data_IF_546846874482
#
_entry.id   IF_546846874482
#
_cell.length_a   1.000
_cell.length_b   1.000
_cell.length_c   1.000
_cell.angle_alpha   90.00
_cell.angle_beta   90.00
_cell.angle_gamma   90.00
#
_symmetry.space_group_name_H-M   'P 1'
#
loop_
_entity.id
_entity.type
_entity.pdbx_description
1 polymer ?
#
# COMPACT_ATOMS: atom_id res chain seq x y z
N UNK A 1 9.91 22.78 54.64
CA UNK A 1 9.56 21.57 53.48
C UNK A 1 8.68 21.67 52.83
N UNK A 2 7.31 21.64 52.66
CA UNK A 2 6.04 21.85 52.25
C UNK A 2 6.24 22.77 50.97
N UNK A 3 6.52 23.48 50.80
CA UNK A 3 7.17 24.60 49.81
C UNK A 3 8.13 23.77 48.53
N UNK A 4 9.08 22.80 49.00
CA UNK A 4 9.98 21.93 48.01
C UNK A 4 8.87 20.74 47.27
N UNK A 5 8.34 20.10 48.33
CA UNK A 5 7.97 18.92 47.36
C UNK A 5 5.88 19.68 46.46
N UNK A 6 5.52 20.97 46.70
CA UNK A 6 4.78 21.67 46.14
C UNK A 6 5.51 22.05 44.76
N UNK A 7 6.58 22.37 44.40
CA UNK A 7 7.16 22.78 43.54
C UNK A 7 7.28 21.17 42.32
N UNK A 8 8.08 20.45 42.93
CA UNK A 8 8.18 19.34 42.37
C UNK A 8 7.41 18.66 42.07
N UNK A 9 6.09 18.64 42.20
CA UNK A 9 4.73 18.39 41.92
C UNK A 9 3.91 19.08 40.50
N UNK A 10 4.29 20.34 41.21
CA UNK A 10 3.77 21.07 40.01
C UNK A 10 5.13 21.44 38.81
N UNK A 11 6.10 20.86 38.95
CA UNK A 11 6.55 20.29 37.97
C UNK A 11 6.66 19.12 36.86
N UNK A 12 6.42 18.38 37.69
CA UNK A 12 5.79 16.74 37.23
C UNK A 12 4.05 17.05 35.88
N UNK A 13 3.12 17.91 36.68
CA UNK A 13 2.23 17.80 35.93
C UNK A 13 2.29 18.87 35.16
N UNK A 14 3.25 19.72 34.88
CA UNK A 14 3.46 20.31 33.80
C UNK A 14 4.41 19.34 32.45
N UNK A 15 5.27 18.80 33.44
CA UNK A 15 5.63 17.65 32.01
C UNK A 15 5.06 17.03 31.63
N UNK A 16 3.93 16.17 32.42
CA UNK A 16 2.77 15.45 31.83
C UNK A 16 1.57 15.91 30.88
N UNK A 17 1.50 17.46 31.03
CA UNK A 17 0.42 17.96 30.22
C UNK A 17 1.28 18.30 29.05
N UNK A 18 2.61 18.38 28.91
CA UNK A 18 3.27 18.62 27.53
C UNK A 18 3.37 17.30 26.90
N UNK A 19 3.94 16.21 27.69
CA UNK A 19 3.71 14.98 27.04
C UNK A 19 2.43 14.71 26.22
N UNK A 20 1.57 14.62 27.28
CA UNK A 20 0.15 14.41 26.89
C UNK A 20 -0.53 15.65 25.08
N UNK A 21 0.06 16.62 25.06
CA UNK A 21 0.16 17.15 23.87
C UNK A 21 0.76 17.53 22.91
N UNK A 22 2.15 16.86 23.23
CA UNK A 22 2.89 16.39 22.39
C UNK A 22 3.02 14.71 21.51
N UNK A 23 1.95 14.07 22.62
CA UNK A 23 1.77 12.73 21.94
C UNK A 23 0.92 12.37 20.46
N UNK A 24 -0.24 13.02 20.58
CA UNK A 24 -0.90 13.17 19.07
C UNK A 24 -0.32 13.29 17.82
N UNK A 25 0.40 14.67 18.34
CA UNK A 25 1.46 15.10 17.23
C UNK A 25 2.47 14.12 16.69
N UNK A 26 3.46 13.71 17.29
CA UNK A 26 3.72 12.57 17.04
C UNK A 26 3.54 11.12 16.36
N UNK A 27 2.69 10.81 16.92
CA UNK A 27 1.28 9.43 16.21
C UNK A 27 1.49 10.07 14.62
N UNK A 28 0.46 11.19 14.77
CA UNK A 28 0.62 12.09 13.14
C UNK A 28 1.57 11.94 12.40
N UNK A 29 2.47 12.09 12.87
CA UNK A 29 3.75 12.82 11.90
C UNK A 29 4.82 10.98 11.65
N UNK A 30 4.38 10.38 12.59
CA UNK A 30 4.50 8.51 12.23
C UNK A 30 4.13 8.30 11.04
N UNK A 31 2.65 8.33 11.30
CA UNK A 31 2.09 8.03 10.67
C UNK A 31 2.52 8.20 8.71
N UNK A 32 2.32 9.90 8.53
CA UNK A 32 3.13 10.38 7.47
C UNK A 32 4.52 9.85 6.93
N UNK A 33 5.43 9.69 8.15
CA UNK A 33 6.29 9.10 7.59
C UNK A 33 6.52 7.65 7.14
N UNK A 34 5.71 6.72 7.79
CA UNK A 34 5.15 5.58 7.21
C UNK A 34 4.35 5.54 5.67
N UNK A 35 3.45 6.43 5.38
CA UNK A 35 2.92 6.78 4.18
C UNK A 35 4.35 7.06 3.36
N UNK A 36 5.31 7.76 3.52
CA UNK A 36 6.60 8.20 3.11
C UNK A 36 7.50 6.51 2.83
N UNK A 37 7.30 5.68 3.65
CA UNK A 37 8.01 4.73 3.69
C UNK A 37 7.20 3.76 2.42
N UNK A 38 5.90 3.61 2.40
CA UNK A 38 5.22 2.86 0.83
C UNK A 38 5.88 3.32 -0.30
N UNK A 39 5.77 4.97 -0.55
CA UNK A 39 6.20 5.66 -1.64
C UNK A 39 7.62 4.60 -2.01
N UNK A 40 8.66 4.76 -1.23
CA UNK A 40 9.74 4.59 -1.23
C UNK A 40 10.09 2.97 -1.75
N UNK A 41 9.09 2.02 -1.03
CA UNK A 41 8.72 0.66 -1.53
C UNK A 41 8.24 0.47 -2.70
N UNK A 42 7.36 1.15 -3.09
CA UNK A 42 6.71 1.71 -4.28
C UNK A 42 8.31 1.93 -5.68
N UNK A 43 8.29 2.78 -5.66
CA UNK A 43 9.66 3.49 -6.37
C UNK A 43 10.68 2.24 -6.52
N UNK A 44 10.95 1.13 -5.70
CA UNK A 44 12.31 0.28 -5.46
C UNK A 44 11.38 -1.00 -6.15
N UNK A 45 10.03 -1.40 -6.09
CA UNK A 45 9.31 -2.49 -6.91
C UNK A 45 9.47 -1.85 -8.44
N UNK A 46 9.01 -0.96 -8.23
CA UNK A 46 8.84 0.07 -9.94
C UNK A 46 10.19 -0.13 -10.65
N UNK A 47 11.05 0.38 -10.06
CA UNK A 47 12.21 -0.05 -10.40
C UNK A 47 13.15 -1.14 -10.86
N UNK A 48 12.57 -1.87 -9.77
CA UNK A 48 12.65 -3.56 -10.15
C UNK A 48 11.97 -4.43 -11.47
N UNK A 49 10.92 -4.15 -11.76
CA UNK A 49 9.50 -4.55 -11.98
C UNK A 49 10.36 -3.86 -13.54
N UNK A 50 10.73 -2.63 -13.79
CA UNK A 50 11.36 -2.43 -14.99
C UNK A 50 12.00 -3.36 -15.89
N UNK A 51 13.12 -3.33 -14.41
CA UNK A 51 14.58 -4.18 -15.11
C UNK A 51 14.14 -5.71 -15.04
N UNK A 52 12.97 -5.92 -14.43
CA UNK A 52 12.37 -7.84 -15.07
C UNK A 52 12.02 -7.62 -16.35
N UNK A 53 11.35 -6.46 -16.60
CA UNK A 53 10.32 -6.55 -17.86
C UNK A 53 11.85 -6.06 -19.31
N UNK A 54 12.60 -5.03 -19.15
CA UNK A 54 13.84 -4.53 -20.13
C UNK A 54 14.44 -6.28 -20.21
N UNK A 55 14.99 -7.25 -19.32
CA UNK A 55 15.75 -8.15 -19.05
C UNK A 55 14.90 -9.06 -19.51
N UNK A 56 14.03 -9.30 -19.32
CA UNK A 56 13.09 -11.01 -19.76
C UNK A 56 11.85 -10.65 -20.17
N UNK A 57 11.67 -9.58 -20.73
CA UNK A 57 10.52 -9.07 -21.98
C UNK A 57 9.12 -9.69 -20.73
N UNK A 58 7.90 -10.36 -21.82
CA UNK A 58 6.92 -10.86 -21.23
C UNK A 58 7.15 -11.97 -20.63
N UNK A 59 6.51 -12.18 -19.30
CA UNK A 59 6.18 -13.32 -18.71
C UNK A 59 4.81 -14.14 -19.13
N UNK A 60 5.01 -15.54 -18.91
CA UNK A 60 3.79 -16.28 -19.41
C UNK A 60 3.01 -15.65 -18.94
N UNK A 61 3.06 -15.96 -17.30
CA UNK A 61 2.11 -15.99 -16.48
C UNK A 61 2.40 -14.55 -15.38
N UNK A 62 1.02 -14.18 -14.44
CA UNK A 62 1.47 -12.64 -13.87
C UNK A 62 2.25 -13.59 -12.29
N UNK A 63 2.16 -15.10 -11.99
CA UNK A 63 2.56 -15.16 -10.71
C UNK A 63 4.22 -15.47 -11.24
N UNK A 64 4.59 -15.67 -12.57
CA UNK A 64 6.48 -15.74 -12.51
C UNK A 64 6.97 -14.20 -12.40
N UNK A 65 6.37 -13.17 -12.60
CA UNK A 65 6.69 -11.92 -12.14
C UNK A 65 6.49 -11.62 -10.99
N UNK A 66 5.57 -12.02 -10.41
CA UNK A 66 5.35 -11.44 -8.84
C UNK A 66 6.10 -12.38 -7.99
N UNK A 67 6.61 -13.84 -8.18
CA UNK A 67 8.13 -14.55 -7.52
C UNK A 67 8.92 -13.78 -8.10
N UNK A 68 9.58 -13.34 -8.90
CA UNK A 68 10.79 -12.00 -9.34
C UNK A 68 10.68 -11.02 -8.56
N UNK A 69 9.58 -10.56 -7.81
CA UNK A 69 9.52 -9.54 -7.30
C UNK A 69 10.26 -10.08 -5.53
N UNK A 70 9.24 -10.85 -5.36
CA UNK A 70 9.56 -11.27 -3.75
C UNK A 70 8.88 -11.02 -2.95
N UNK A 71 8.44 -11.99 -2.11
CA UNK A 71 7.98 -11.49 -0.75
C UNK A 71 8.85 -10.49 0.44
N UNK A 72 10.13 -11.27 0.00
CA UNK A 72 10.16 -10.09 0.97
C UNK A 72 10.76 -8.35 0.67
N UNK A 73 10.19 -8.22 -0.49
CA UNK A 73 10.09 -6.51 -1.60
C UNK A 73 9.01 -6.16 -0.82
N UNK A 74 7.90 -7.16 -0.78
CA UNK A 74 6.77 -6.59 -0.01
C UNK A 74 6.38 -6.82 1.54
N UNK A 75 7.33 -7.05 1.90
CA UNK A 75 6.96 -6.78 3.97
C UNK A 75 7.05 -5.55 3.95
N UNK A 76 5.71 -4.73 4.89
CA UNK A 76 6.07 -4.05 5.63
C UNK A 76 4.44 -3.98 6.52
N UNK A 77 5.11 -3.99 7.88
CA UNK A 77 4.82 -4.04 8.75
C UNK A 77 3.32 -3.65 9.35
N UNK A 78 2.92 -2.16 8.80
CA UNK A 78 1.84 -1.09 9.28
C UNK A 78 0.74 -1.51 7.84
N UNK A 79 0.62 -1.80 6.70
CA UNK A 79 0.30 -1.89 5.96
C UNK A 79 0.24 -3.13 5.07
N UNK A 80 -0.55 -4.06 4.05
CA UNK A 80 -0.52 -5.03 3.47
C UNK A 80 -0.14 -4.36 1.88
N UNK A 81 1.26 -4.84 1.66
CA UNK A 81 1.54 -4.62 0.04
C UNK A 81 1.35 -5.86 -0.56
N UNK A 82 1.27 -4.88 -2.28
CA UNK A 82 0.90 -6.15 -2.82
C UNK A 82 1.68 -6.10 -4.40
N UNK A 83 1.86 -6.92 -4.96
CA UNK A 83 1.73 -6.79 -6.75
C UNK A 83 0.57 -7.16 -7.18
N UNK A 84 -0.30 -6.81 -7.61
CA UNK A 84 -1.68 -7.01 -8.22
C UNK A 84 -1.50 -6.70 -10.30
N UNK A 85 -2.53 -7.74 -10.94
CA UNK A 85 -2.47 -7.38 -12.15
C UNK A 85 -3.57 -6.51 -12.48
N UNK A 86 -3.63 -5.81 -13.48
CA UNK A 86 -4.96 -5.03 -14.69
C UNK A 86 -4.46 -6.05 -16.05
N UNK A 87 -5.56 -6.01 -16.52
CA UNK A 87 -5.85 -6.62 -17.71
C UNK A 87 -6.07 -4.96 -18.45
N UNK A 88 -5.31 -5.43 -19.50
CA UNK A 88 -4.78 -3.96 -20.99
C UNK A 88 -4.82 -4.80 -21.69
N UNK A 89 -5.88 -4.37 -23.18
CA UNK A 89 -6.16 -4.53 -24.13
C UNK A 89 -4.98 -3.92 -24.90
N UNK A 90 -4.52 -4.09 -25.69
CA UNK A 90 -3.55 -3.72 -26.82
C UNK A 90 -3.80 -4.19 -28.26
N UNK A 91 -4.42 -3.64 -29.12
CA UNK A 91 -5.32 -3.85 -30.23
C UNK A 91 -5.42 -5.19 -29.70
N UNK A 92 -5.62 -6.12 -30.36
CA UNK A 92 -6.03 -7.96 -30.44
C UNK A 92 -4.99 -8.73 -29.81
N UNK A 93 -3.85 -8.07 -28.82
CA UNK A 93 -3.45 -8.59 -27.86
C UNK A 93 -4.01 -8.45 -26.60
N UNK A 94 -4.63 -9.38 -25.42
CA UNK A 94 -5.29 -9.00 -24.43
C UNK A 94 -3.91 -9.50 -23.29
N UNK A 95 -3.67 -8.70 -22.43
CA UNK A 95 -2.67 -9.59 -21.79
C UNK A 95 -2.21 -8.69 -19.58
N UNK A 96 -1.59 -8.01 -19.27
CA UNK A 96 -1.76 -7.90 -18.00
C UNK A 96 -0.24 -7.19 -17.79
N UNK A 97 -0.94 -5.95 -16.94
CA UNK A 97 -0.04 -4.92 -16.33
C UNK A 97 0.11 -4.94 -14.70
N UNK A 98 1.65 -4.80 -14.66
CA UNK A 98 1.64 -5.12 -13.32
C UNK A 98 1.30 -3.65 -12.32
N UNK A 99 0.36 -3.81 -11.06
CA UNK A 99 0.08 -2.58 -10.06
C UNK A 99 0.35 -2.76 -8.80
N UNK A 100 0.82 -1.63 -8.35
CA UNK A 100 1.48 -1.68 -6.37
C UNK A 100 -0.29 -1.46 -6.14
N UNK A 101 -0.22 -2.95 -5.25
CA UNK A 101 -1.84 -2.90 -4.25
C UNK A 101 -1.14 -2.33 -2.76
N UNK A 102 -1.66 -1.52 -2.22
CA UNK A 102 -1.73 -0.82 -1.12
C UNK A 102 -2.91 -1.05 -0.30
N UNK A 103 -2.57 -1.74 0.82
CA UNK A 103 -4.12 -1.95 1.31
C UNK A 103 -3.87 -1.98 2.88
N UNK A 104 -4.60 -1.28 4.01
CA UNK A 104 -4.71 -0.67 5.19
C UNK A 104 -6.00 -1.31 5.77
N UNK A 105 -6.49 -2.00 6.43
CA UNK A 105 -7.91 -2.26 7.34
C UNK A 105 -7.39 -2.18 8.59
N UNK A 106 -8.55 -2.21 9.46
CA UNK A 106 -9.04 -2.11 10.66
C UNK A 106 -8.36 -3.78 11.45
N UNK A 107 -7.48 -3.70 12.53
CA UNK A 107 -6.93 -4.59 13.09
C UNK A 107 -5.55 -4.30 13.46
N UNK A 108 -4.50 -3.34 12.77
CA UNK A 108 -3.62 -2.55 12.70
C UNK A 108 -3.22 -1.18 13.44
N UNK A 109 -3.43 -0.72 14.74
CA UNK A 109 -3.45 0.75 14.70
C UNK A 109 -3.30 1.82 14.50
N UNK A 110 -2.44 1.68 13.22
CA UNK A 110 -1.32 2.42 11.79
C UNK A 110 -1.88 2.00 10.82
N UNK A 111 -2.40 1.01 10.58
CA UNK A 111 -3.11 0.34 9.28
C UNK A 111 -3.78 1.42 8.21
N UNK A 112 -4.61 1.75 8.86
CA UNK A 112 -5.98 2.78 8.28
C UNK A 112 -4.87 4.15 7.81
N UNK A 113 -4.35 4.82 9.36
CA UNK A 113 -4.20 6.21 8.38
C UNK A 113 -3.43 5.84 7.49
N UNK A 114 -2.45 4.83 8.04
CA UNK A 114 -1.00 5.00 6.92
C UNK A 114 -1.48 4.84 5.14
N UNK A 115 -2.30 3.98 5.39
CA UNK A 115 -2.56 3.49 3.62
C UNK A 115 -3.73 5.15 3.45
N UNK A 116 -4.44 5.64 4.08
CA UNK A 116 -5.05 7.01 3.77
C UNK A 116 -4.15 7.89 3.19
N UNK A 117 -2.69 8.33 4.31
CA UNK A 117 -1.78 9.28 3.99
C UNK A 117 -1.19 8.67 2.76
N UNK A 118 -0.80 7.43 2.74
CA UNK A 118 -0.27 6.70 1.25
C UNK A 118 -1.19 7.39 0.19
N UNK A 119 -2.40 6.81 -0.23
CA UNK A 119 -3.23 7.02 -1.12
C UNK A 119 -3.47 8.57 -1.88
N UNK A 120 -3.58 10.12 -0.23
CA UNK A 120 -3.40 11.10 -0.32
C UNK A 120 -2.01 11.76 -1.33
N UNK A 121 -0.63 10.68 -1.08
CA UNK A 121 0.64 10.93 -1.82
C UNK A 121 0.67 10.82 -2.95
N UNK A 122 -0.13 9.39 -3.38
CA UNK A 122 -0.11 9.34 -4.58
C UNK A 122 -0.99 9.85 -5.87
N UNK A 123 -2.43 10.19 -5.09
CA UNK A 123 -3.35 10.89 -5.78
C UNK A 123 -2.65 12.42 -5.74
N UNK A 124 -1.80 12.92 -5.03
CA UNK A 124 -0.91 14.18 -5.40
C UNK A 124 -0.09 14.02 -6.84
N UNK A 125 0.31 12.53 -7.06
CA UNK A 125 1.29 12.35 -8.32
C UNK A 125 0.61 11.82 -9.51
N UNK A 126 -1.03 12.06 -9.34
CA UNK A 126 -2.32 11.04 -10.59
C UNK A 126 -1.44 9.92 -11.02
N UNK A 127 -0.82 9.13 -10.03
CA UNK A 127 -0.68 7.57 -10.11
C UNK A 127 -1.58 6.50 -9.76
N UNK A 128 -3.04 6.99 -8.94
CA UNK A 128 -3.76 6.37 -8.79
C UNK A 128 -4.39 5.36 -9.94
N UNK A 129 -4.60 3.90 -10.03
CA UNK A 129 -5.14 3.38 -10.99
C UNK A 129 -6.66 2.68 -10.33
N UNK A 130 -7.47 2.24 -10.91
CA UNK A 130 -8.95 1.91 -10.65
C UNK A 130 -9.92 2.52 -9.19
N UNK A 131 -10.82 1.98 -9.63
CA UNK A 131 -11.63 2.90 -8.09
C UNK A 131 -11.26 2.34 -6.71
N UNK A 132 -10.38 3.84 -5.83
CA UNK A 132 -9.82 3.07 -4.40
C UNK A 132 -11.03 2.66 -3.87
N UNK A 133 -11.00 1.44 -3.15
CA UNK A 133 -11.76 1.00 -1.97
C UNK A 133 -11.41 1.76 -0.44
N UNK A 134 -12.27 2.88 -0.59
CA UNK A 134 -11.64 3.74 1.21
C UNK A 134 -13.37 3.64 1.40
N UNK A 135 -13.39 3.09 2.71
CA UNK A 135 -14.33 2.69 3.96
C UNK A 135 -14.11 2.97 4.91
N UNK A 136 -15.08 3.04 5.66
CA UNK A 136 -14.28 3.30 7.43
C UNK A 136 -13.61 2.55 8.02
N UNK A 137 -13.64 1.03 7.18
CA UNK A 137 -13.11 -0.14 7.79
C UNK A 137 -11.39 -0.29 6.84
N UNK A 138 -11.76 0.23 5.64
CA UNK A 138 -10.73 -0.72 4.87
C UNK A 138 -9.95 1.00 3.83
N UNK A 139 -8.79 0.77 3.59
CA UNK A 139 -8.29 1.89 2.44
C UNK A 139 -7.82 0.58 1.52
N UNK A 140 -8.00 0.51 0.04
CA UNK A 140 -7.29 -0.12 -0.41
C UNK A 140 -7.06 0.68 -2.45
N UNK A 141 -6.01 0.77 -2.68
CA UNK A 141 -6.05 1.35 -3.61
C UNK A 141 -4.40 0.67 -4.50
N UNK A 142 -4.78 0.89 -6.39
CA UNK A 142 -3.35 -0.03 -6.73
C UNK A 142 -3.14 1.27 -7.34
N UNK A 143 -1.93 1.48 -7.86
CA UNK A 143 -0.97 2.24 -8.11
C UNK A 143 0.19 1.49 -9.55
N UNK A 144 0.03 2.19 -10.83
CA UNK A 144 0.63 1.34 -11.85
C UNK A 144 2.88 1.25 -11.45
N UNK A 145 3.08 -0.27 -11.65
CA UNK A 145 4.35 -0.17 -11.74
C UNK A 145 5.31 -0.20 -12.87
N UNK A 146 4.62 0.12 -14.00
CA UNK A 146 4.80 0.45 -15.19
C UNK A 146 4.09 1.27 -16.50
N UNK A 147 4.66 1.28 -17.59
CA UNK A 147 3.72 2.24 -18.55
C UNK A 147 2.49 1.47 -18.94
N UNK A 148 0.88 2.49 -18.76
CA UNK A 148 0.11 2.07 -18.87
C UNK A 148 -0.25 1.16 -20.24
N UNK A 149 0.16 0.98 -21.00
CA UNK A 149 0.37 0.49 -22.59
C UNK A 149 1.60 -0.85 -22.70
N UNK A 150 1.97 -1.07 -21.62
CA UNK A 150 3.14 -2.27 -21.88
C UNK A 150 2.31 -3.29 -20.89
N UNK A 151 2.33 -4.20 -21.82
CA UNK A 151 1.87 -5.77 -21.48
C UNK A 151 3.27 -6.30 -20.69
N UNK A 152 2.89 -7.07 -19.23
CA UNK A 152 4.01 -7.54 -18.61
C UNK A 152 4.17 -8.75 -18.76
N UNK A 153 2.70 -9.67 -18.68
CA UNK A 153 2.49 -11.00 -18.84
C UNK A 153 1.04 -11.03 -19.06
N UNK A 154 0.88 -12.04 -19.95
CA UNK A 154 0.38 -13.48 -20.88
C UNK A 154 -1.13 -13.33 -20.45
N UNK A 155 -0.62 -14.35 -19.54
CA UNK A 155 -1.71 -15.03 -18.14
C UNK A 155 -2.17 -14.56 -17.36
N UNK A 156 -3.55 -14.82 -16.66
CA UNK A 156 -4.04 -14.25 -15.42
C UNK A 156 -2.75 -14.70 -14.33
N UNK A 157 -3.00 -14.28 -13.28
CA UNK A 157 -2.47 -14.68 -12.13
C UNK A 157 -3.23 -15.95 -11.61
N UNK A 158 -2.95 -17.56 -11.38
CA UNK A 158 -3.59 -18.32 -10.74
C UNK A 158 -3.84 -17.90 -9.23
N UNK A 159 -3.29 -17.18 -8.64
CA UNK A 159 -3.34 -16.88 -7.66
C UNK A 159 -4.00 -15.60 -6.87
N UNK A 160 -5.27 -15.56 -6.94
CA UNK A 160 -6.49 -14.28 -6.75
C UNK A 160 -5.16 -13.08 -5.62
N UNK A 161 -4.83 -12.12 -5.46
CA UNK A 161 -4.85 -10.80 -5.08
C UNK A 161 -5.75 -10.98 -3.63
N UNK A 162 -4.55 -11.22 -2.74
CA UNK A 162 -6.16 -10.61 -0.92
C UNK A 162 -6.21 -9.47 -0.65
N UNK A 163 -7.17 -8.91 -1.11
CA UNK A 163 -7.32 -7.11 -0.65
C UNK A 163 -7.05 -7.22 0.95
N UNK A 164 -6.01 -6.51 1.38
CA UNK A 164 -5.85 -6.61 2.67
C UNK A 164 -5.71 -8.07 3.93
N UNK A 165 -5.06 -9.48 3.03
CA UNK A 165 -4.87 -10.38 3.38
C UNK A 165 -6.28 -11.13 3.48
N UNK A 166 -7.49 -10.61 2.93
CA UNK A 166 -8.76 -11.29 2.88
C UNK A 166 -9.00 -11.93 1.32
N UNK A 167 -9.30 -13.31 1.27
CA UNK A 167 -9.32 -13.79 -0.28
C UNK A 167 -10.44 -12.86 -0.67
N UNK A 168 -10.45 -12.58 -2.08
CA UNK A 168 -11.39 -11.78 -2.72
C UNK A 168 -12.07 -13.29 -3.79
N UNK A 169 -13.24 -12.87 -3.43
CA UNK A 169 -13.71 -14.16 -4.23
C UNK A 169 -14.13 -13.29 -5.00
N UNK A 170 -13.91 -13.38 -6.54
CA UNK A 170 -14.27 -12.60 -7.73
C UNK A 170 -15.99 -11.96 -7.69
N UNK A 171 -16.38 -10.88 -7.88
CA UNK A 171 -17.94 -10.77 -8.44
C UNK A 171 -17.85 -11.64 -9.16
N UNK A 172 -19.06 -12.80 -9.16
CA UNK A 172 -19.51 -13.44 -9.68
C UNK A 172 -20.06 -11.76 -11.03
N UNK A 173 -19.35 -12.20 -12.00
CA UNK A 173 -20.33 -10.95 -13.13
C UNK A 173 -21.88 -11.78 -13.06
N UNK A 174 -22.33 -10.62 -13.81
CA UNK A 174 -23.40 -10.12 -13.32
C UNK A 174 -24.60 -11.75 -13.63
N UNK A 175 -24.48 -12.84 -14.25
CA UNK A 175 -24.85 -14.02 -14.48
C UNK A 175 -24.50 -14.82 -13.73
N UNK A 176 -24.74 -15.16 -12.57
CA UNK A 176 -25.06 -16.06 -11.34
C UNK A 176 -26.06 -16.03 -10.59
N UNK A 177 -26.71 -16.87 -10.98
CA UNK A 177 -28.22 -17.32 -10.25
C UNK A 177 -29.18 -16.71 -10.25
#
# INVERSE_FOLDING_TARGET
MKARTLLILLGLALVVIVAALIHPVMVDYRERSLADRVVQHYRRIEAQVRTLSDDQGEFADCDGLRAEVGDEALRFDEVTLDVGFEPVELGERLGYRPVFVVCGAVGSPHALPVARYAQQRFAALDRIEAGPIVRDSAVAFAVPLGAPDRIACLAPPTTLPRLCGRRQVLPDGPNAG
#
